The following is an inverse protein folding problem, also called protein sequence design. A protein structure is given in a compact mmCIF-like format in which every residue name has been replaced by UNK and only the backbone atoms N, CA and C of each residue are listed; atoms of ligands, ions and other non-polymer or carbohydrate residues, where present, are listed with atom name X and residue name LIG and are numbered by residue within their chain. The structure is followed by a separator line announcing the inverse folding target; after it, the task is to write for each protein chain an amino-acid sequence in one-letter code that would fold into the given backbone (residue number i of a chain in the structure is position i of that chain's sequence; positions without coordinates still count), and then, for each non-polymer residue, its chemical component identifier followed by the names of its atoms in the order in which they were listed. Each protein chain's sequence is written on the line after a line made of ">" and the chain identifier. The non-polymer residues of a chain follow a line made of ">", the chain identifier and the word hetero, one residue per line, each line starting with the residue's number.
data_IF_717660245381
#
_entry.id   IF_717660245381
#
_cell.length_a   1.000
_cell.length_b   1.000
_cell.length_c   1.000
_cell.angle_alpha   90.00
_cell.angle_beta   90.00
_cell.angle_gamma   90.00
#
_symmetry.space_group_name_H-M   'P 1'
#
loop_
_entity.id
_entity.type
_entity.pdbx_description
1 polymer ?
#
# COMPACT_ATOMS: atom_id res chain seq x y z
N UNK A 1 -34.26 -15.09 -32.15
CA UNK A 1 -32.87 -14.92 -32.21
C UNK A 1 -32.77 -16.55 -31.66
N UNK A 2 -31.81 -16.49 -32.17
CA UNK A 2 -31.52 -18.42 -32.48
C UNK A 2 -30.58 -18.70 -31.14
N UNK A 3 -30.62 -20.15 -30.96
CA UNK A 3 -29.94 -20.29 -29.82
C UNK A 3 -28.42 -19.95 -29.34
N UNK A 4 -27.50 -20.16 -30.92
CA UNK A 4 -26.63 -19.90 -30.71
C UNK A 4 -26.28 -18.73 -30.82
N UNK A 5 -27.10 -17.50 -31.06
CA UNK A 5 -27.10 -16.14 -30.83
C UNK A 5 -27.43 -16.01 -29.22
N UNK A 6 -28.20 -16.20 -28.61
CA UNK A 6 -28.34 -16.54 -27.22
C UNK A 6 -26.74 -16.33 -26.22
N UNK A 7 -26.49 -17.69 -26.42
CA UNK A 7 -24.82 -18.58 -26.22
C UNK A 7 -24.00 -17.13 -26.31
N UNK A 8 -23.73 -17.00 -27.44
CA UNK A 8 -22.95 -16.04 -28.17
C UNK A 8 -22.89 -14.77 -27.04
N UNK A 9 -24.60 -14.15 -26.95
CA UNK A 9 -24.69 -13.17 -26.05
C UNK A 9 -24.25 -13.17 -24.45
N UNK A 10 -24.28 -13.94 -24.02
CA UNK A 10 -24.08 -14.66 -22.74
C UNK A 10 -22.74 -15.13 -22.01
N UNK A 11 -22.49 -15.78 -23.06
CA UNK A 11 -20.81 -16.05 -23.37
C UNK A 11 -19.94 -14.40 -22.95
N UNK A 12 -20.15 -13.35 -23.83
CA UNK A 12 -19.58 -11.61 -23.83
C UNK A 12 -20.21 -10.95 -22.56
N UNK A 13 -21.38 -11.30 -22.31
CA UNK A 13 -22.09 -10.86 -21.04
C UNK A 13 -21.51 -11.36 -19.85
N UNK A 14 -20.72 -13.04 -19.68
CA UNK A 14 -19.82 -13.28 -18.91
C UNK A 14 -18.58 -12.75 -18.48
N UNK A 15 -17.55 -12.44 -19.84
CA UNK A 15 -16.68 -11.95 -20.01
C UNK A 15 -16.40 -10.81 -19.50
N UNK A 16 -17.45 -9.62 -20.20
CA UNK A 16 -17.29 -8.37 -19.73
C UNK A 16 -17.62 -8.40 -17.96
N UNK A 17 -18.21 -9.13 -17.67
CA UNK A 17 -18.35 -9.23 -16.01
C UNK A 17 -16.91 -9.24 -15.47
N UNK A 18 -16.62 -10.48 -16.01
CA UNK A 18 -15.32 -10.85 -15.33
C UNK A 18 -14.10 -9.74 -14.93
N UNK A 19 -14.03 -8.89 -16.70
CA UNK A 19 -13.21 -7.77 -16.92
C UNK A 19 -13.37 -6.38 -15.90
N UNK A 20 -14.58 -6.37 -15.51
CA UNK A 20 -15.50 -5.60 -14.40
C UNK A 20 -14.72 -5.55 -13.44
N UNK A 21 -14.94 -7.15 -13.15
CA UNK A 21 -14.69 -7.57 -11.18
C UNK A 21 -13.27 -6.99 -11.31
N UNK A 22 -12.52 -7.95 -12.39
CA UNK A 22 -11.04 -7.74 -12.20
C UNK A 22 -10.29 -6.32 -12.36
N UNK A 23 -11.13 -5.15 -12.98
CA UNK A 23 -10.66 -4.06 -12.60
C UNK A 23 -11.03 -3.32 -11.34
N UNK A 24 -11.99 -3.75 -11.14
CA UNK A 24 -12.73 -3.15 -9.52
C UNK A 24 -11.48 -3.52 -8.28
N UNK A 25 -11.29 -5.27 -8.88
CA UNK A 25 -10.32 -5.71 -7.43
C UNK A 25 -9.08 -4.96 -7.93
N UNK A 26 -8.52 -5.02 -8.93
CA UNK A 26 -7.28 -4.31 -9.38
C UNK A 26 -7.19 -2.35 -8.66
N UNK A 27 -8.08 -1.68 -8.75
CA UNK A 27 -8.74 -0.56 -8.14
C UNK A 27 -8.07 -0.49 -6.85
N UNK A 28 -8.87 -1.76 -6.00
CA UNK A 28 -8.81 -1.75 -4.69
C UNK A 28 -7.93 -1.73 -4.06
N UNK A 29 -6.90 -2.70 -4.39
CA UNK A 29 -5.41 -2.97 -4.30
C UNK A 29 -4.28 -1.37 -4.72
N UNK A 30 -4.72 -0.91 -5.51
CA UNK A 30 -4.20 0.57 -5.47
C UNK A 30 -4.57 1.32 -4.55
N UNK A 31 -5.72 1.68 -4.23
CA UNK A 31 -5.89 2.41 -3.19
C UNK A 31 -5.49 2.43 -1.66
N UNK A 32 -5.35 0.85 -1.46
CA UNK A 32 -4.65 0.68 -0.13
C UNK A 32 -3.42 1.20 0.03
N UNK A 33 -2.40 1.40 -0.96
CA UNK A 33 -1.03 1.49 -1.38
C UNK A 33 -1.25 3.21 -1.06
N UNK A 34 -1.86 3.65 -1.47
CA UNK A 34 -2.37 5.56 -1.54
C UNK A 34 -2.48 5.70 -0.18
N UNK A 35 -3.29 5.07 0.56
CA UNK A 35 -3.65 5.44 2.06
C UNK A 35 -2.20 5.84 2.72
N UNK A 36 -1.31 4.74 2.84
CA UNK A 36 -0.46 4.51 3.72
C UNK A 36 0.68 5.76 3.15
N UNK A 37 0.62 6.17 1.45
CA UNK A 37 1.81 6.69 0.50
C UNK A 37 0.99 8.53 1.19
N UNK A 38 -0.21 8.37 1.10
CA UNK A 38 -0.54 9.86 1.88
C UNK A 38 0.05 9.99 3.25
N UNK A 39 -0.20 9.43 4.32
CA UNK A 39 -0.18 9.27 5.95
C UNK A 39 1.55 9.64 5.44
N UNK A 40 2.28 8.83 4.78
CA UNK A 40 3.95 9.14 4.84
C UNK A 40 4.18 10.27 4.40
N UNK A 41 3.43 10.79 3.26
CA UNK A 41 3.82 12.15 2.59
C UNK A 41 3.23 13.35 3.95
N UNK A 42 2.04 13.09 4.50
CA UNK A 42 1.24 14.09 5.61
C UNK A 42 2.80 14.34 6.86
N UNK A 43 2.73 13.25 7.25
CA UNK A 43 3.80 13.06 8.57
C UNK A 43 5.49 13.69 8.20
N UNK A 44 6.16 13.33 6.78
CA UNK A 44 7.38 13.87 6.62
C UNK A 44 6.97 15.37 6.35
N UNK A 45 5.67 16.07 5.50
CA UNK A 45 5.78 17.06 5.62
C UNK A 45 5.63 18.18 6.98
N UNK A 46 4.41 17.33 7.55
CA UNK A 46 4.57 17.90 9.07
C UNK A 46 5.88 18.58 9.74
N UNK A 47 6.63 17.34 9.46
CA UNK A 47 8.14 17.25 10.02
C UNK A 47 9.44 18.30 9.06
N UNK A 48 8.56 18.99 8.28
CA UNK A 48 9.31 19.64 7.43
C UNK A 48 10.44 19.38 6.24
N UNK A 49 9.97 18.15 5.98
CA UNK A 49 10.86 17.33 4.98
C UNK A 49 10.17 17.34 3.63
N UNK A 50 10.77 16.74 2.97
CA UNK A 50 10.33 16.02 1.52
C UNK A 50 10.34 14.88 1.12
N UNK A 51 9.26 13.95 1.10
CA UNK A 51 9.60 12.45 0.41
C UNK A 51 10.62 12.01 -0.68
N UNK A 52 11.48 11.51 -1.25
CA UNK A 52 11.84 10.75 -2.16
C UNK A 52 11.62 9.51 -2.63
N UNK A 53 11.79 8.59 -1.52
CA UNK A 53 11.69 7.22 -1.96
C UNK A 53 10.87 6.38 -0.70
N UNK A 54 10.06 5.84 -0.89
CA UNK A 54 9.41 4.51 -0.04
C UNK A 54 9.30 3.24 -0.91
N UNK A 55 10.13 2.36 0.58
CA UNK A 55 10.06 1.02 -0.01
C UNK A 55 9.31 0.44 1.08
N UNK A 56 8.82 -0.67 0.99
CA UNK A 56 7.92 -1.59 1.77
C UNK A 56 9.34 -2.91 1.91
N UNK A 57 9.57 -2.83 2.89
CA UNK A 57 10.68 -3.68 3.70
C UNK A 57 10.78 -4.99 4.99
N UNK A 58 11.44 -5.91 4.54
CA UNK A 58 10.82 -6.48 5.84
C UNK A 58 11.61 -6.45 7.04
N UNK A 59 10.97 -6.84 8.51
CA UNK A 59 10.67 -6.39 9.38
C UNK A 59 12.31 -6.75 10.15
N UNK A 60 12.87 -7.60 9.57
CA UNK A 60 14.62 -8.12 9.76
C UNK A 60 15.35 -6.32 9.73
N UNK A 61 15.19 -6.16 8.97
CA UNK A 61 15.86 -4.65 8.04
C UNK A 61 15.26 -3.64 8.75
N UNK A 62 14.30 -3.54 9.19
CA UNK A 62 13.89 -2.67 10.23
C UNK A 62 14.22 -2.31 11.72
N UNK A 63 13.88 -1.35 12.01
CA UNK A 63 13.85 -1.13 13.61
C UNK A 63 12.41 -2.05 14.57
N UNK A 64 11.75 -2.83 13.54
CA UNK A 64 10.70 -3.03 14.15
C UNK A 64 10.64 -4.54 13.90
N UNK A 65 11.47 -4.82 14.98
CA UNK A 65 11.58 -6.42 15.06
C UNK A 65 10.22 -7.43 15.17
N UNK A 66 9.33 -6.90 15.85
CA UNK A 66 7.98 -7.48 16.41
C UNK A 66 7.06 -7.43 14.70
N UNK A 67 7.23 -6.18 14.32
CA UNK A 67 6.02 -5.87 13.07
C UNK A 67 6.04 -6.82 11.84
N UNK A 68 7.41 -7.56 11.81
CA UNK A 68 7.42 -8.93 10.90
C UNK A 68 6.21 -9.70 10.66
N UNK A 69 5.59 -9.97 11.40
CA UNK A 69 4.06 -11.32 12.10
C UNK A 69 3.05 -10.80 11.84
N UNK A 70 2.84 -9.76 11.13
CA UNK A 70 1.37 -8.85 10.66
C UNK A 70 1.53 -7.21 10.04
N UNK A 71 2.49 -6.95 10.03
CA UNK A 71 2.52 -5.45 9.67
C UNK A 71 3.25 -4.98 8.24
N UNK A 72 2.82 -4.17 7.75
CA UNK A 72 3.59 -3.47 6.81
C UNK A 72 5.10 -1.87 7.20
N UNK A 73 6.10 -2.88 6.75
CA UNK A 73 7.03 -1.92 7.33
C UNK A 73 7.28 -0.99 6.02
N UNK A 74 7.30 0.01 6.29
CA UNK A 74 7.87 0.97 5.01
C UNK A 74 9.41 2.20 5.80
N UNK A 75 10.52 1.85 4.54
CA UNK A 75 11.32 2.65 4.94
C UNK A 75 11.22 3.41 4.20
N UNK A 76 11.42 5.00 4.63
CA UNK A 76 10.45 6.33 3.76
C UNK A 76 12.41 7.12 4.01
N UNK A 77 13.03 7.27 2.35
CA UNK A 77 14.34 8.47 2.22
C UNK A 77 13.27 9.67 2.21
N UNK A 78 13.78 10.37 3.09
CA UNK A 78 13.08 11.97 2.24
C UNK A 78 14.82 12.95 2.65
N UNK A 79 14.05 14.36 1.90
CA UNK A 79 15.51 15.21 2.83
C UNK A 79 14.40 16.41 3.60
N UNK A 80 15.55 17.08 4.38
CA UNK A 80 15.36 17.97 5.39
C UNK A 80 16.72 18.63 5.58
N UNK A 81 16.22 19.94 5.39
CA UNK A 81 17.79 21.07 5.22
C UNK A 81 18.53 20.80 4.22
N UNK A 82 18.72 20.53 3.39
CA UNK A 82 19.37 19.94 2.32
C UNK A 82 20.18 18.67 2.55
N UNK A 83 20.12 17.84 3.85
CA UNK A 83 20.31 16.93 3.90
C UNK A 83 19.13 15.47 3.88
N UNK A 84 19.45 14.12 3.29
CA UNK A 84 18.72 13.15 3.21
C UNK A 84 19.10 12.53 4.58
N UNK A 85 17.73 11.84 4.84
CA UNK A 85 16.90 11.54 6.03
C UNK A 85 16.47 10.01 5.90
N UNK A 86 16.38 9.21 6.79
CA UNK A 86 15.50 7.89 6.52
C UNK A 86 14.33 7.94 8.11
N UNK A 87 13.61 7.69 7.71
CA UNK A 87 12.56 7.40 8.65
C UNK A 87 11.88 6.18 8.17
N UNK A 88 10.91 5.67 9.49
CA UNK A 88 10.59 4.14 9.14
C UNK A 88 8.93 4.36 9.87
N UNK A 89 7.85 3.37 9.04
CA UNK A 89 7.01 3.78 9.00
C UNK A 89 6.73 2.19 9.13
N UNK A 90 5.38 1.71 10.62
CA UNK A 90 5.00 0.36 10.72
C UNK A 90 3.40 0.63 10.92
N UNK A 91 2.99 -0.15 9.65
CA UNK A 91 1.61 0.23 9.14
C UNK A 91 0.57 -0.68 9.41
N UNK A 92 -0.05 -0.88 10.23
CA UNK A 92 -1.11 -2.02 10.48
C UNK A 92 -1.42 -2.57 9.08
N UNK A 93 -1.53 -3.47 8.59
CA UNK A 93 -1.84 -4.68 8.00
C UNK A 93 -3.28 -5.18 8.21
N UNK A 94 -4.34 -4.63 7.65
CA UNK A 94 -5.70 -5.27 8.30
C UNK A 94 -6.11 -6.68 7.90
N UNK A 95 -5.31 -7.58 7.25
CA UNK A 95 -5.12 -8.87 6.64
C UNK A 95 -4.29 -9.65 7.86
N UNK A 96 -3.69 -9.26 8.65
CA UNK A 96 -2.78 -10.08 9.39
C UNK A 96 -3.58 -10.02 11.04
N UNK A 97 -3.56 -11.61 11.30
CA UNK A 97 -4.31 -11.85 12.53
C UNK A 97 -3.48 -11.55 13.85
N UNK A 98 -2.75 -10.97 14.21
CA UNK A 98 -1.34 -10.21 14.86
C UNK A 98 -1.18 -8.76 14.18
N UNK A 99 -1.73 -7.79 14.82
CA UNK A 99 -1.15 -6.86 14.29
C UNK A 99 -0.76 -6.08 15.68
N UNK A 100 0.30 -5.31 15.15
CA UNK A 100 1.11 -4.53 16.27
C UNK A 100 0.59 -3.09 16.16
N UNK A 101 0.63 -2.06 16.59
CA UNK A 101 -0.14 -0.52 16.77
C UNK A 101 0.67 -0.22 15.71
N UNK A 102 0.49 0.97 15.02
CA UNK A 102 0.60 2.32 14.05
C UNK A 102 2.02 2.46 14.85
N UNK A 103 3.47 2.45 14.20
CA UNK A 103 4.59 3.47 14.89
C UNK A 103 5.61 4.08 13.91
N UNK A 104 5.74 5.11 14.10
CA UNK A 104 6.64 5.85 13.78
C UNK A 104 8.22 5.96 14.69
N UNK A 105 9.24 5.89 13.05
CA UNK A 105 10.87 6.12 13.79
C UNK A 105 11.58 7.16 13.01
N UNK A 106 11.47 8.45 13.59
CA UNK A 106 12.27 9.42 12.35
C UNK A 106 13.71 9.78 12.69
N UNK A 107 14.50 9.30 12.21
CA UNK A 107 15.43 10.10 12.07
C UNK A 107 16.10 11.52 11.75
N UNK A 108 15.83 12.18 13.32
CA UNK A 108 16.33 13.93 13.17
C UNK A 108 17.44 14.35 12.42
#
# INVERSE_FOLDING_TARGET
>A
MNATTKSKIFVIGLVTFAVLVGYTGFMAVRNIEGVHKQEITRVIGEHGGVVKLIEVVEADTSPFKEAGKGNNVYKITYTKNGGTKTAWYCAINHSSIKQEPEAWQIDE
#
